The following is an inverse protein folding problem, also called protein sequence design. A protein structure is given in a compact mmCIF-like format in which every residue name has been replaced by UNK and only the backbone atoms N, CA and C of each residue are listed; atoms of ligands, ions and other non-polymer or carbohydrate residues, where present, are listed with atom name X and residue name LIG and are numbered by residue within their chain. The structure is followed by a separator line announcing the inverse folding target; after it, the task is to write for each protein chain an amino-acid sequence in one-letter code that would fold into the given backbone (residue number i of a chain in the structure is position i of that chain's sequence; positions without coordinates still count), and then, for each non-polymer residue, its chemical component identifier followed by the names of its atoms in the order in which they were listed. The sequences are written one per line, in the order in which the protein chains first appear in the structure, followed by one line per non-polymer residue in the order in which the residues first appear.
data_IF_974449773888
#
_entry.id   IF_974449773888
#
_cell.length_a   1.000
_cell.length_b   1.000
_cell.length_c   1.000
_cell.angle_alpha   90.00
_cell.angle_beta   90.00
_cell.angle_gamma   90.00
#
_symmetry.space_group_name_H-M   'P 1'
#
loop_
_entity.id
_entity.type
_entity.pdbx_description
1 polymer ?
#
# COMPACT_ATOMS: atom_id res chain seq x y z
N UNK A 1 -5.66 -3.47 -12.53
CA UNK A 1 -4.28 -3.80 -12.34
C UNK A 1 -3.86 -5.06 -13.32
N UNK A 2 -2.53 -4.94 -14.34
CA UNK A 2 -2.26 -5.82 -15.09
C UNK A 2 -0.84 -6.19 -14.89
N UNK A 3 0.05 -7.37 -15.01
CA UNK A 3 1.28 -7.30 -14.56
C UNK A 3 1.53 -8.42 -16.21
N UNK A 4 2.57 -7.61 -16.83
CA UNK A 4 3.24 -8.45 -18.27
C UNK A 4 4.44 -8.31 -18.25
N UNK A 5 5.16 -9.54 -17.80
CA UNK A 5 6.33 -9.70 -17.98
C UNK A 5 7.34 -8.85 -16.87
N UNK A 6 8.10 -8.41 -17.18
CA UNK A 6 8.65 -7.04 -16.44
C UNK A 6 7.99 -5.71 -15.33
N UNK A 7 7.05 -5.78 -16.51
CA UNK A 7 6.10 -4.49 -15.89
C UNK A 7 4.62 -4.94 -14.97
N UNK A 8 4.37 -4.44 -13.78
CA UNK A 8 3.26 -3.66 -13.26
C UNK A 8 2.44 -2.60 -13.42
N UNK A 9 1.14 -3.18 -13.71
CA UNK A 9 0.55 -1.83 -14.53
C UNK A 9 -0.74 -1.76 -13.89
N UNK A 10 -0.97 -0.26 -13.28
CA UNK A 10 -2.17 0.00 -12.64
C UNK A 10 -2.95 1.27 -13.88
N UNK A 11 -4.34 1.19 -14.37
CA UNK A 11 -4.73 2.31 -15.02
C UNK A 11 -6.04 2.29 -14.78
N UNK A 12 -6.80 3.45 -14.49
CA UNK A 12 -8.27 3.47 -14.28
C UNK A 12 -9.04 3.16 -14.86
N UNK A 13 -10.33 2.39 -14.91
CA UNK A 13 -11.33 1.86 -15.49
C UNK A 13 -12.53 2.80 -15.55
N UNK A 14 -13.00 3.65 -14.78
CA UNK A 14 -13.73 4.25 -14.56
C UNK A 14 -13.98 5.53 -14.93
N UNK A 15 -15.02 6.38 -14.86
CA UNK A 15 -15.00 8.20 -15.72
C UNK A 15 -13.76 8.39 -15.77
N UNK A 16 -12.83 8.67 -14.56
CA UNK A 16 -11.82 8.93 -14.73
C UNK A 16 -10.86 8.80 -16.03
N UNK A 17 -10.64 8.05 -16.46
CA UNK A 17 -9.72 7.36 -17.62
C UNK A 17 -9.80 8.16 -18.76
N UNK A 18 -11.01 9.19 -18.77
CA UNK A 18 -11.10 9.65 -19.82
C UNK A 18 -10.17 11.73 -20.30
N UNK A 19 -9.72 12.05 -19.13
CA UNK A 19 -9.02 12.81 -18.69
C UNK A 19 -7.63 12.36 -18.15
N UNK A 20 -6.33 12.82 -18.65
CA UNK A 20 -5.29 12.31 -18.26
C UNK A 20 -4.71 12.74 -16.62
N UNK A 21 -4.92 13.93 -16.56
CA UNK A 21 -4.71 15.08 -15.47
C UNK A 21 -5.69 14.66 -14.15
N UNK A 22 -7.15 14.20 -14.41
CA UNK A 22 -7.90 13.49 -13.50
C UNK A 22 -7.32 11.94 -12.70
N UNK A 23 -6.67 11.46 -13.93
CA UNK A 23 -6.86 10.09 -13.64
C UNK A 23 -5.47 9.72 -13.25
N UNK A 24 -4.41 11.07 -13.41
CA UNK A 24 -3.28 10.84 -12.90
C UNK A 24 -3.64 11.20 -10.93
N UNK A 25 -3.76 12.06 -10.61
CA UNK A 25 -3.98 12.71 -9.65
C UNK A 25 -4.96 11.76 -9.19
N UNK A 26 -5.65 10.93 -9.17
CA UNK A 26 -6.74 9.68 -8.75
C UNK A 26 -6.17 8.87 -8.94
N UNK A 27 -4.92 8.03 -9.54
CA UNK A 27 -4.01 6.79 -9.03
C UNK A 27 -2.84 7.52 -7.99
N UNK A 28 -2.94 8.41 -8.13
CA UNK A 28 -1.32 8.88 -7.38
C UNK A 28 -2.17 8.73 -5.44
N UNK A 29 -3.27 9.32 -5.38
CA UNK A 29 -4.14 9.20 -4.67
C UNK A 29 -4.64 8.32 -4.44
N UNK A 30 -5.23 7.47 -4.71
CA UNK A 30 -5.15 6.16 -4.53
C UNK A 30 -3.88 4.99 -4.18
N UNK A 31 -3.31 5.13 -4.55
CA UNK A 31 -1.54 4.38 -3.85
C UNK A 31 -1.32 5.22 -2.89
N UNK A 32 -0.78 6.57 -2.89
CA UNK A 32 -1.40 7.10 -1.22
C UNK A 32 -2.06 6.73 -0.15
N UNK A 33 -2.75 6.50 -0.45
CA UNK A 33 -4.41 6.14 0.38
C UNK A 33 -4.31 4.48 0.71
N UNK A 34 -3.75 3.63 -0.50
CA UNK A 34 -3.65 2.60 0.24
C UNK A 34 -2.35 2.09 1.25
N UNK A 35 -1.50 2.82 0.75
CA UNK A 35 -0.01 2.76 1.70
C UNK A 35 0.02 3.51 3.26
N UNK A 36 -1.00 4.52 3.31
CA UNK A 36 -1.72 5.05 4.36
C UNK A 36 -2.40 3.94 5.18
N UNK A 37 -2.74 3.18 4.56
CA UNK A 37 -4.24 2.38 5.28
C UNK A 37 -2.85 1.38 5.83
N UNK A 38 -1.51 1.22 5.60
CA UNK A 38 -0.58 -0.22 6.24
C UNK A 38 0.33 0.79 7.25
N UNK A 39 0.29 2.55 7.21
CA UNK A 39 0.45 2.88 8.59
C UNK A 39 -0.29 2.78 9.66
N UNK A 40 -1.48 3.03 9.33
CA UNK A 40 -2.73 3.08 10.15
C UNK A 40 -2.92 1.69 10.91
N UNK A 41 -2.69 0.85 10.38
CA UNK A 41 -2.35 -0.63 10.53
C UNK A 41 -1.31 -0.97 11.58
N UNK A 42 -0.05 -0.37 11.15
CA UNK A 42 0.92 -0.78 12.21
C UNK A 42 0.79 0.33 13.42
N UNK A 43 0.32 1.45 13.50
CA UNK A 43 -0.15 2.61 14.58
C UNK A 43 -1.24 1.40 15.41
N UNK A 44 -2.24 0.82 14.93
CA UNK A 44 -3.30 0.44 16.08
C UNK A 44 -2.42 -1.09 16.37
N UNK A 45 -1.71 -1.77 16.03
CA UNK A 45 -1.03 -2.97 16.57
C UNK A 45 0.30 -2.40 17.62
N UNK A 46 0.94 -0.84 17.33
CA UNK A 46 2.22 -0.72 18.68
C UNK A 46 0.74 -0.04 19.86
N UNK A 47 -0.62 0.44 19.10
CA UNK A 47 -1.33 0.92 20.26
C UNK A 47 -1.43 -0.31 21.25
N UNK A 48 -1.99 -1.56 20.77
CA UNK A 48 -2.44 -2.69 21.47
C UNK A 48 -0.95 -3.17 21.87
N UNK A 49 -0.10 -3.34 21.41
CA UNK A 49 0.97 -3.89 22.34
C UNK A 49 1.48 -2.64 23.53
N UNK A 50 1.41 -1.46 23.03
CA UNK A 50 1.89 -0.54 24.56
C UNK A 50 0.55 -0.62 25.69
N UNK A 51 -0.86 -1.29 25.23
CA UNK A 51 -2.07 -1.00 26.02
C UNK A 51 -1.78 -2.31 26.88
N UNK A 52 -1.04 -3.58 26.68
CA UNK A 52 -1.35 -4.65 26.89
C UNK A 52 0.23 -5.12 27.59
N UNK A 53 1.29 -4.76 27.38
CA UNK A 53 2.67 -4.94 27.70
C UNK A 53 3.71 -3.99 28.09
N UNK A 54 3.08 -2.55 28.36
CA UNK A 54 3.58 -1.09 28.34
C UNK A 54 2.66 -0.01 28.28
N UNK A 55 1.70 -0.05 29.27
CA UNK A 55 0.70 0.77 29.65
C UNK A 55 1.66 2.10 30.38
N UNK A 56 2.69 1.77 31.00
CA UNK A 56 3.44 3.47 31.51
C UNK A 56 3.75 4.10 30.22
N UNK A 57 3.75 3.59 28.63
CA UNK A 57 3.98 4.49 27.48
C UNK A 57 2.13 4.97 27.36
N UNK A 58 1.41 4.26 27.63
CA UNK A 58 -0.48 4.76 27.33
C UNK A 58 -0.43 5.98 27.08
N UNK A 59 0.06 6.77 27.50
CA UNK A 59 0.33 8.44 27.72
C UNK A 59 0.69 8.63 26.19
N UNK A 60 1.42 8.38 25.43
CA UNK A 60 1.29 8.76 23.94
C UNK A 60 0.14 8.40 23.45
N UNK A 61 -1.00 7.72 23.05
CA UNK A 61 -1.84 7.76 22.44
C UNK A 61 -2.95 8.04 23.22
N UNK A 62 -3.26 8.83 24.54
CA UNK A 62 -4.37 8.66 25.12
C UNK A 62 -4.03 10.06 25.25
N UNK A 63 -3.03 11.09 25.69
CA UNK A 63 -3.19 12.01 25.75
C UNK A 63 -3.57 12.69 24.15
N UNK A 64 -4.27 13.98 24.30
CA UNK A 64 -4.51 15.17 23.60
C UNK A 64 -3.14 15.62 22.40
N UNK A 65 -2.53 15.47 23.84
CA UNK A 65 -1.44 15.94 22.98
C UNK A 65 -0.44 15.57 22.02
N UNK A 66 -0.10 14.26 21.96
CA UNK A 66 0.16 13.60 21.00
C UNK A 66 -0.63 13.41 19.76
N UNK A 67 -1.81 13.50 19.77
CA UNK A 67 -2.92 12.90 18.28
C UNK A 67 -2.01 13.85 17.19
N UNK A 68 -1.73 15.36 17.17
CA UNK A 68 -1.02 16.02 16.13
C UNK A 68 0.14 15.01 15.58
N UNK A 69 0.84 15.06 16.60
CA UNK A 69 2.49 14.16 16.33
C UNK A 69 2.31 12.83 15.31
N UNK A 70 0.84 12.13 15.70
CA UNK A 70 0.73 10.47 15.10
C UNK A 70 -0.18 11.27 13.65
N UNK A 71 -0.57 12.20 13.51
CA UNK A 71 -1.82 12.57 12.25
C UNK A 71 -0.41 13.38 11.29
N UNK A 72 0.54 13.84 12.12
CA UNK A 72 1.77 14.24 11.48
C UNK A 72 2.78 13.52 10.71
N UNK A 73 2.81 12.33 11.28
CA UNK A 73 3.49 11.36 10.97
C UNK A 73 2.98 10.47 9.79
N UNK A 74 1.42 9.99 10.41
CA UNK A 74 0.47 9.64 9.14
C UNK A 74 0.63 10.25 7.72
N UNK A 75 0.47 11.36 7.87
CA UNK A 75 -0.26 12.40 7.00
C UNK A 75 1.48 12.73 6.06
N UNK A 76 2.88 12.92 6.56
CA UNK A 76 4.10 12.80 6.12
C UNK A 76 3.98 11.41 5.38
N UNK A 77 3.76 10.47 5.74
CA UNK A 77 3.97 9.14 4.90
C UNK A 77 3.26 9.22 3.90
N UNK A 78 2.11 9.48 3.73
CA UNK A 78 1.36 9.97 2.61
C UNK A 78 1.68 10.72 1.38
N UNK A 79 2.33 11.84 2.24
CA UNK A 79 3.04 12.91 1.14
C UNK A 79 4.35 12.13 0.31
N UNK A 80 5.23 11.50 1.36
CA UNK A 80 6.51 10.81 0.64
C UNK A 80 5.95 9.61 -0.26
N UNK A 81 4.66 9.34 -0.10
CA UNK A 81 4.32 7.87 -1.16
C UNK A 81 3.89 8.54 -2.09
N UNK A 82 3.04 9.41 -1.87
CA UNK A 82 1.97 10.45 -3.47
C UNK A 82 3.21 11.16 -4.09
N UNK A 83 4.41 11.54 -3.79
CA UNK A 83 5.35 12.11 -4.11
C UNK A 83 6.30 11.00 -4.74
N UNK A 84 6.59 9.63 -4.28
CA UNK A 84 7.35 8.45 -5.05
C UNK A 84 6.25 8.44 -6.03
N UNK A 85 5.23 7.83 -6.03
CA UNK A 85 4.29 7.89 -7.06
C UNK A 85 4.60 8.53 -8.18
N UNK A 86 4.55 9.99 -7.64
CA UNK A 86 3.92 11.08 -8.90
C UNK A 86 5.90 11.03 -9.78
N UNK A 87 6.95 10.65 -8.82
CA UNK A 87 7.89 10.91 -9.75
C UNK A 87 8.36 10.02 -10.50
N UNK A 88 8.00 8.86 -9.88
CA UNK A 88 8.76 7.52 -10.11
C UNK A 88 8.56 6.31 -10.81
N UNK A 89 7.06 6.69 -10.48
CA UNK A 89 6.03 5.54 -10.56
C UNK A 89 5.06 6.12 -12.11
N UNK A 90 5.34 7.23 -12.50
CA UNK A 90 4.63 7.63 -13.40
C UNK A 90 5.95 7.70 -14.96
N UNK A 91 5.11 7.34 -15.68
CA UNK A 91 4.53 7.41 -16.96
C UNK A 91 6.01 8.15 -17.91
N UNK A 92 6.96 7.82 -18.79
CA UNK A 92 8.12 8.16 -19.82
C UNK A 92 7.14 7.74 -21.19
N UNK A 93 7.59 8.69 -22.26
CA UNK A 93 7.14 8.56 -23.55
C UNK A 93 7.06 6.76 -23.89
N UNK A 94 8.35 6.19 -24.14
CA UNK A 94 8.66 5.16 -24.21
C UNK A 94 7.98 4.14 -23.69
N UNK A 95 6.91 4.16 -22.55
CA UNK A 95 6.08 3.27 -22.20
C UNK A 95 4.89 2.97 -22.46
N UNK A 96 4.30 4.04 -23.24
CA UNK A 96 2.95 3.70 -23.84
C UNK A 96 3.58 2.74 -24.93
N UNK A 97 4.18 3.08 -25.70
CA UNK A 97 4.31 1.97 -26.97
C UNK A 97 4.50 0.60 -26.76
N UNK A 98 5.41 0.66 -25.86
CA UNK A 98 5.33 -0.99 -25.05
C UNK A 98 4.28 -1.32 -24.76
N UNK A 99 3.26 -0.89 -23.88
CA UNK A 99 1.93 -0.91 -22.77
C UNK A 99 0.71 -0.88 -23.71
N UNK A 100 0.98 0.10 -25.24
CA UNK A 100 -0.22 0.46 -26.01
C UNK A 100 -0.85 -1.06 -26.48
N UNK A 101 -0.24 -1.81 -26.94
CA UNK A 101 -0.84 -3.03 -28.15
C UNK A 101 -1.50 -4.05 -26.53
N UNK A 102 -0.94 -4.23 -25.61
CA UNK A 102 -0.95 -5.06 -25.12
C UNK A 102 -2.33 -4.59 -24.24
N UNK A 103 -2.19 -3.47 -23.82
CA UNK A 103 -3.77 -2.71 -23.26
C UNK A 103 -4.60 -1.98 -24.04
N UNK A 104 -4.45 -1.71 -25.38
CA UNK A 104 -5.24 -2.07 -26.70
C UNK A 104 -5.57 -3.32 -26.70
N UNK A 105 -5.65 -4.33 -26.77
CA UNK A 105 -5.83 -5.24 -27.39
C UNK A 105 -6.70 -6.34 -26.07
N UNK A 106 -6.60 -5.89 -24.83
CA UNK A 106 -7.07 -6.61 -23.54
C UNK A 106 -8.36 -5.94 -23.08
N UNK A 107 -8.21 -4.45 -23.22
CA UNK A 107 -8.82 -4.28 -22.06
C UNK A 107 -9.30 -2.69 -23.14
N UNK A 108 -9.23 -2.56 -24.59
CA UNK A 108 -9.94 -1.01 -25.11
C UNK A 108 -9.29 0.10 -24.94
N UNK A 109 -8.34 -0.08 -23.51
CA UNK A 109 -7.77 0.99 -23.06
C UNK A 109 -6.48 1.54 -23.70
N UNK A 110 -7.00 3.36 -24.29
CA UNK A 110 -5.97 4.10 -25.09
C UNK A 110 -5.15 4.91 -23.66
N UNK A 111 -3.68 4.16 -24.09
CA UNK A 111 -2.87 4.63 -23.42
C UNK A 111 -2.79 6.61 -23.43
N UNK A 112 -2.95 6.97 -24.69
CA UNK A 112 -3.23 8.32 -25.04
C UNK A 112 -3.72 9.80 -24.06
N UNK A 113 -5.43 8.72 -23.91
CA UNK A 113 -5.76 9.92 -23.26
C UNK A 113 -6.14 9.57 -22.42
N UNK A 114 -5.39 8.20 -21.06
CA UNK A 114 -5.16 8.33 -19.86
C UNK A 114 -4.01 7.72 -18.97
N UNK A 115 -4.02 8.49 -17.93
CA UNK A 115 -2.72 8.17 -17.02
C UNK A 115 -2.80 6.76 -16.72
N UNK A 116 -1.55 5.98 -17.03
CA UNK A 116 -1.04 4.66 -16.31
C UNK A 116 -0.38 4.82 -14.96
N UNK A 117 -0.44 4.70 -14.07
CA UNK A 117 0.93 3.88 -13.23
C UNK A 117 1.74 3.22 -13.17
N UNK A 118 2.35 2.76 -13.24
CA UNK A 118 3.71 1.69 -13.25
C UNK A 118 4.98 1.57 -12.76
N UNK A 119 4.92 0.01 -12.84
CA UNK A 119 6.59 -0.03 -12.44
C UNK A 119 7.41 -0.85 -13.89
N UNK A 120 8.24 -0.55 -14.37
CA UNK A 120 8.97 -1.49 -15.40
C UNK A 120 10.78 -1.35 -14.60
N UNK A 121 10.74 -2.61 -14.52
CA UNK A 121 11.97 -2.88 -14.20
C UNK A 121 12.82 -2.44 -14.77
N UNK A 122 13.53 -2.62 -16.09
CA UNK A 122 13.95 -2.17 -17.42
C UNK A 122 13.39 -1.18 -18.58
N UNK A 123 14.52 -0.45 -18.71
CA UNK A 123 14.03 0.05 -19.91
C UNK A 123 15.25 -0.36 -21.02
N UNK A 124 14.72 0.49 -22.58
CA UNK A 124 15.37 0.30 -23.75
C UNK A 124 16.35 1.16 -24.13
N UNK A 125 17.59 1.35 -24.19
CA UNK A 125 18.94 2.07 -24.74
C UNK A 125 18.81 2.57 -25.99
N UNK A 126 18.86 3.71 -26.62
CA UNK A 126 19.40 3.89 -27.70
C UNK A 126 19.50 2.60 -28.44
N UNK A 127 20.87 2.18 -27.79
CA UNK A 127 21.41 0.57 -28.79
C UNK A 127 20.37 -0.17 -28.85
N UNK A 128 19.30 -0.19 -28.64
CA UNK A 128 18.25 -1.54 -28.66
C UNK A 128 18.50 -2.08 -27.53
N UNK A 129 19.48 -2.45 -26.30
CA UNK A 129 19.57 -2.80 -25.63
C UNK A 129 18.63 -2.94 -24.01
N UNK A 130 18.48 -4.10 -23.44
CA UNK A 130 17.57 -3.58 -22.19
C UNK A 130 18.70 -3.13 -20.78
N UNK A 131 18.29 -2.12 -20.02
CA UNK A 131 19.43 -1.68 -19.01
C UNK A 131 18.41 -1.33 -18.17
N UNK A 132 18.72 -1.71 -16.88
CA UNK A 132 17.96 -1.41 -15.25
C UNK A 132 17.09 -0.01 -15.58
N UNK A 133 16.13 0.25 -15.17
CA UNK A 133 15.94 1.55 -14.47
C UNK A 133 16.39 1.89 -12.78
N UNK A 134 17.10 2.25 -12.66
CA UNK A 134 17.91 2.85 -11.27
C UNK A 134 16.64 3.52 -10.45
N UNK A 135 15.90 4.33 -11.33
CA UNK A 135 14.84 4.66 -10.74
C UNK A 135 13.61 4.26 -9.95
N UNK A 136 13.21 3.16 -11.21
CA UNK A 136 12.37 2.81 -10.64
C UNK A 136 12.43 1.24 -9.98
N UNK A 137 13.50 0.98 -9.76
CA UNK A 137 13.98 0.00 -8.72
C UNK A 137 14.13 0.81 -7.28
N UNK A 138 14.61 2.03 -7.62
CA UNK A 138 14.74 2.63 -6.06
C UNK A 138 13.32 2.54 -5.80
N UNK A 139 12.24 3.32 -6.49
CA UNK A 139 10.46 3.37 -6.01
C UNK A 139 9.96 1.93 -5.82
N UNK A 140 10.17 0.94 -6.47
CA UNK A 140 9.86 -0.37 -6.08
C UNK A 140 10.83 -0.65 -4.23
N UNK A 141 12.01 -0.39 -4.20
CA UNK A 141 12.67 -0.64 -2.87
C UNK A 141 11.85 -0.05 -2.00
N UNK A 142 11.39 0.88 -2.04
CA UNK A 142 11.19 2.00 -1.00
C UNK A 142 9.50 1.55 -0.69
N UNK A 143 9.29 0.83 -1.80
CA UNK A 143 7.36 0.05 -1.68
C UNK A 143 7.99 -1.11 -0.53
N UNK A 144 8.83 -2.30 -0.94
CA UNK A 144 9.05 -3.08 -0.56
C UNK A 144 9.53 -2.91 1.04
N UNK A 145 10.51 -2.25 1.50
CA UNK A 145 11.22 -1.51 2.69
C UNK A 145 9.86 -1.27 3.32
N UNK A 146 8.99 -0.53 2.89
CA UNK A 146 7.38 -0.17 3.97
C UNK A 146 6.73 -0.89 4.25
N UNK A 147 6.14 -2.34 3.16
CA UNK A 147 5.95 -3.71 3.69
C UNK A 147 6.26 -3.93 4.33
N UNK A 148 7.78 -4.28 4.00
CA UNK A 148 8.18 -4.78 5.35
C UNK A 148 8.64 -3.82 6.65
N UNK A 149 8.94 -2.84 7.00
CA UNK A 149 8.57 -2.38 8.33
C UNK A 149 7.02 -2.45 8.58
N UNK A 150 6.06 -2.57 7.93
CA UNK A 150 5.39 -2.87 8.61
C UNK A 150 4.62 -4.35 8.81
N UNK A 151 5.24 -4.89 8.52
CA UNK A 151 5.01 -6.69 8.69
C UNK A 151 5.91 -6.74 9.45
N UNK A 152 7.08 -6.32 9.80
CA UNK A 152 7.99 -6.55 11.07
C UNK A 152 7.73 -6.14 12.50
N UNK A 153 6.58 -5.13 12.31
CA UNK A 153 6.41 -4.53 13.58
C UNK A 153 5.07 -4.88 13.87
N UNK A 154 4.08 -5.59 12.89
CA UNK A 154 2.54 -6.28 13.43
C UNK A 154 3.17 -7.43 14.17
N UNK A 155 4.22 -8.20 13.29
CA UNK A 155 4.97 -9.32 13.79
C UNK A 155 5.41 -9.55 14.95
N UNK A 156 6.35 -8.29 15.16
CA UNK A 156 6.81 -8.30 16.84
C UNK A 156 5.63 -7.71 17.63
N UNK A 157 4.99 -6.72 17.72
CA UNK A 157 3.79 -6.41 18.26
C UNK A 157 2.90 -7.69 18.63
N UNK A 158 2.77 -8.91 17.82
CA UNK A 158 1.92 -9.81 17.85
C UNK A 158 2.40 -10.80 18.91
N UNK A 159 3.77 -11.29 18.52
CA UNK A 159 4.76 -11.96 19.49
C UNK A 159 4.34 -11.65 20.70
N UNK A 160 5.01 -10.22 20.72
CA UNK A 160 4.86 -9.85 22.59
C UNK A 160 3.94 -9.64 23.22
N UNK A 161 2.24 -9.56 22.28
CA UNK A 161 0.89 -9.37 23.45
C UNK A 161 0.66 -11.09 23.97
N UNK A 162 1.16 -12.46 23.08
CA UNK A 162 0.98 -13.12 23.13
C UNK A 162 1.37 -13.44 24.10
N UNK A 163 3.11 -13.14 24.12
CA UNK A 163 3.97 -13.83 25.44
C UNK A 163 3.61 -13.21 26.35
N UNK A 164 3.03 -11.78 26.75
CA UNK A 164 2.20 -10.98 27.75
C UNK A 164 0.99 -11.87 28.10
N UNK A 165 0.30 -12.13 27.39
CA UNK A 165 -1.14 -12.70 27.70
C UNK A 165 -0.92 -13.90 28.31
N UNK A 166 -0.04 -15.06 27.84
CA UNK A 166 0.05 -16.33 28.98
C UNK A 166 1.05 -16.19 29.68
N UNK A 167 1.36 -14.80 30.53
CA UNK A 167 2.15 -14.46 31.93
C UNK A 167 1.50 -13.84 32.70
N UNK A 168 0.44 -13.34 32.02
CA UNK A 168 -0.02 -11.74 32.67
C UNK A 168 -0.69 -12.50 33.73
N UNK A 169 -1.42 -11.64 34.58
CA UNK A 169 -2.39 -12.29 36.28
C UNK A 169 -3.72 -11.40 35.66
N UNK A 170 -4.22 -11.83 34.75
CA UNK A 170 -5.46 -11.28 34.67
C UNK A 170 -6.58 -12.04 34.55
N UNK A 171 -8.05 -12.09 34.52
CA UNK A 171 -9.30 -12.78 34.84
C UNK A 171 -9.40 -13.63 33.40
N UNK A 172 -9.79 -14.48 33.31
CA UNK A 172 -10.35 -15.62 31.84
C UNK A 172 -10.91 -14.62 31.57
N UNK A 173 -11.62 -14.39 31.51
CA UNK A 173 -12.76 -12.84 31.08
C UNK A 173 -11.55 -11.88 30.13
N UNK A 174 -10.93 -10.91 30.58
CA UNK A 174 -10.20 -9.99 30.18
C UNK A 174 -9.50 -10.55 29.06
N UNK A 175 -8.63 -12.12 29.43
CA UNK A 175 -7.54 -12.56 28.44
C UNK A 175 -8.47 -12.98 27.26
N UNK A 176 -9.53 -13.82 27.20
CA UNK A 176 -10.23 -13.86 26.29
C UNK A 176 -10.53 -12.88 25.30
N UNK A 177 -11.34 -11.83 25.75
CA UNK A 177 -11.47 -10.44 25.89
C UNK A 177 -10.76 -9.38 24.53
N UNK A 178 -9.36 -9.59 25.16
CA UNK A 178 -8.00 -8.86 24.75
C UNK A 178 -7.66 -9.54 23.43
N UNK A 179 -7.67 -11.46 23.62
CA UNK A 179 -7.61 -12.24 22.80
C UNK A 179 -8.06 -11.69 20.91
N UNK A 180 -9.14 -12.30 21.49
CA UNK A 180 -10.80 -11.91 20.70
C UNK A 180 -10.42 -10.70 19.93
N UNK A 181 -10.22 -9.33 20.52
CA UNK A 181 -10.12 -7.78 19.99
C UNK A 181 -9.15 -8.30 18.59
N UNK A 182 -7.98 -9.07 19.24
CA UNK A 182 -6.71 -8.69 18.83
C UNK A 182 -6.91 -9.96 17.03
N UNK A 183 -7.47 -10.88 17.45
CA UNK A 183 -8.17 -11.80 15.75
C UNK A 183 -8.93 -10.66 15.17
N UNK A 184 -9.79 -10.01 15.54
CA UNK A 184 -10.43 -9.31 14.99
C UNK A 184 -9.94 -8.54 14.30
N UNK A 185 -8.69 -7.48 15.15
CA UNK A 185 -8.03 -6.80 14.26
C UNK A 185 -7.22 -7.67 12.81
N UNK A 186 -6.67 -8.37 13.57
CA UNK A 186 -6.03 -9.35 12.19
C UNK A 186 -6.96 -9.20 11.21
N UNK A 187 -8.14 -10.04 11.22
CA UNK A 187 -8.94 -10.16 10.57
C UNK A 187 -9.86 -9.07 9.52
N UNK A 188 -9.81 -7.62 10.05
CA UNK A 188 -10.34 -6.38 9.71
C UNK A 188 -9.10 -5.99 8.85
N UNK A 189 -7.95 -6.11 9.14
CA UNK A 189 -6.56 -5.71 7.98
C UNK A 189 -6.32 -6.99 7.17
N UNK A 190 -6.42 -7.50 7.13
CA UNK A 190 -6.45 -8.51 6.30
C UNK A 190 -7.74 -8.74 5.34
N UNK A 191 -8.89 -8.51 5.46
CA UNK A 191 -9.68 -7.98 4.41
C UNK A 191 -9.92 -6.98 3.38
N UNK A 192 -9.46 -5.88 3.38
CA UNK A 192 -9.31 -4.87 2.77
C UNK A 192 -7.90 -5.44 1.63
N UNK A 193 -6.73 -6.02 1.90
CA UNK A 193 -5.81 -6.92 1.33
C UNK A 193 -6.46 -8.00 0.39
N UNK A 194 -7.18 -9.04 1.15
CA UNK A 194 -7.55 -9.47 0.15
C UNK A 194 -8.41 -9.31 -1.22
N UNK A 195 -9.36 -8.25 -0.64
CA UNK A 195 -10.51 -7.53 -1.53
C UNK A 195 -10.30 -6.28 -2.35
N UNK A 196 -9.00 -5.90 -1.92
CA UNK A 196 -8.33 -5.22 -3.04
C UNK A 196 -7.24 -5.96 -3.97
N UNK A 197 -6.93 -7.06 -3.87
CA UNK A 197 -6.17 -8.30 -4.82
C UNK A 197 -7.05 -9.37 -5.59
N UNK A 198 -7.96 -9.53 -5.05
CA UNK A 198 -9.56 -10.29 -5.52
C UNK A 198 -10.02 -9.46 -7.11
N UNK A 199 -10.82 -8.71 -7.03
CA UNK A 199 -11.72 -7.81 -7.93
C UNK A 199 -10.90 -7.71 -9.12
N UNK A 200 -9.65 -7.90 -9.03
CA UNK A 200 -8.59 -7.78 -10.44
C UNK A 200 -8.46 -8.59 -10.99
N UNK A 201 -8.83 -10.00 -10.67
CA UNK A 201 -8.78 -11.06 -11.16
C UNK A 201 -9.66 -11.39 -12.53
N UNK A 202 -10.76 -10.65 -12.36
CA UNK A 202 -12.42 -10.70 -13.06
C UNK A 202 -12.22 -9.81 -14.35
N UNK A 203 -12.02 -10.86 -15.52
CA UNK A 203 -12.18 -9.85 -16.85
C UNK A 203 -13.37 -9.36 -16.66
N UNK A 204 -13.91 -8.42 -17.45
CA UNK A 204 -15.41 -7.70 -17.60
C UNK A 204 -15.86 -8.71 -19.00
N UNK A 205 -16.67 -9.48 -18.39
CA UNK A 205 -17.52 -10.29 -19.17
C UNK A 205 -18.42 -9.07 -19.63
N UNK A 206 -18.55 -8.77 -21.00
CA UNK A 206 -19.18 -7.90 -21.77
C UNK A 206 -20.53 -7.72 -21.49
N UNK A 207 -21.15 -6.47 -21.79
CA UNK A 207 -22.90 -6.25 -22.01
C UNK A 207 -22.54 -5.23 -22.83
#
# INVERSE_FOLDING_TARGET
MHVYEYAFVLFPTSFLQYTLTAAHWGMVMYGSLFCQSLVLLAFHFVYRYILICKTNYLYLFNSPKYIPIHFGIWLGMGIIWGTVLHNFMFYTEPYKNYLHDVLWETYEFDVNTSAILGLMYKKRNEDGEEVWDLLELFAFSVCMTELGITFSVISFCTWRIHETLKTAVMSEKARRLQFELFKALLVQTMIPVFFEYIPYQTPRCCI
#
